data_IF_670776907914
#
_entry.id   IF_670776907914
#
_cell.length_a   1.000
_cell.length_b   1.000
_cell.length_c   1.000
_cell.angle_alpha   90.00
_cell.angle_beta   90.00
_cell.angle_gamma   90.00
#
_symmetry.space_group_name_H-M   'P 1'
#
loop_
_entity.id
_entity.type
_entity.pdbx_description
1 polymer ?
#
# COMPACT_ATOMS: atom_id res chain seq x y z
N UNK A 1 -1.68 -11.77 23.12
CA UNK A 1 -1.99 -10.80 21.95
C UNK A 1 -2.22 -9.37 22.93
N UNK A 2 -1.55 -8.54 22.73
CA UNK A 2 -1.97 -7.36 23.33
C UNK A 2 -3.23 -6.87 21.95
N UNK A 3 -4.25 -6.53 22.84
CA UNK A 3 -5.37 -5.51 22.26
C UNK A 3 -4.82 -4.38 22.17
N UNK A 4 -5.18 -4.00 21.19
CA UNK A 4 -4.77 -2.39 20.78
C UNK A 4 -5.40 -1.28 21.21
N UNK A 5 -6.70 -1.86 21.47
CA UNK A 5 -7.50 -1.07 22.61
C UNK A 5 -8.33 -2.09 23.07
N UNK A 6 -8.42 -2.27 24.05
CA UNK A 6 -9.50 -2.75 25.33
C UNK A 6 -10.50 -1.49 25.74
N UNK A 7 -11.59 -2.20 25.14
CA UNK A 7 -13.27 -1.76 25.09
C UNK A 7 -13.47 -1.94 26.49
N UNK A 8 -13.79 -0.78 27.18
CA UNK A 8 -13.75 -0.91 28.62
C UNK A 8 -14.79 -2.20 29.19
N UNK A 9 -14.76 -2.74 29.91
CA UNK A 9 -16.17 -3.82 30.26
C UNK A 9 -17.25 -3.21 30.32
N UNK A 10 -18.45 -3.71 29.76
CA UNK A 10 -19.67 -3.19 29.84
C UNK A 10 -20.03 -2.25 28.73
N UNK A 11 -19.14 -1.71 27.45
CA UNK A 11 -18.93 -0.73 26.38
C UNK A 11 -19.84 -1.78 25.00
N UNK A 12 -20.76 -1.47 24.51
CA UNK A 12 -21.41 -1.84 23.54
C UNK A 12 -20.35 -1.94 22.40
N UNK A 13 -19.81 -3.03 22.43
CA UNK A 13 -19.31 -3.03 20.81
C UNK A 13 -19.94 -2.86 19.32
N UNK A 14 -21.31 -3.09 19.73
CA UNK A 14 -21.85 -2.48 18.39
C UNK A 14 -21.59 -0.93 18.33
N UNK A 15 -22.09 0.18 19.19
CA UNK A 15 -21.67 1.50 19.22
C UNK A 15 -20.65 1.98 19.08
N UNK A 16 -19.68 1.05 19.44
CA UNK A 16 -17.93 1.49 19.55
C UNK A 16 -17.84 1.30 17.81
N UNK A 17 -18.37 0.25 17.15
CA UNK A 17 -18.68 0.23 15.53
C UNK A 17 -18.85 1.59 14.94
N UNK A 18 -20.37 1.63 14.71
CA UNK A 18 -21.00 2.07 14.48
C UNK A 18 -20.28 3.94 14.77
N UNK A 19 -20.08 4.46 16.09
CA UNK A 19 -19.24 5.43 16.49
C UNK A 19 -17.85 5.57 15.48
N UNK A 20 -16.80 4.61 15.14
CA UNK A 20 -15.72 4.77 14.25
C UNK A 20 -16.00 4.45 12.88
N UNK A 21 -17.50 3.80 12.69
CA UNK A 21 -17.88 4.22 10.94
C UNK A 21 -18.09 5.24 11.00
N UNK A 22 -19.20 6.23 11.57
CA UNK A 22 -18.92 7.68 11.60
C UNK A 22 -18.02 8.43 11.65
N UNK A 23 -17.02 8.15 11.91
CA UNK A 23 -15.98 8.95 12.27
C UNK A 23 -14.96 9.25 10.79
N UNK A 24 -14.83 7.80 10.62
CA UNK A 24 -14.42 7.15 9.32
C UNK A 24 -14.76 7.52 8.14
N UNK A 25 -16.55 7.80 8.16
CA UNK A 25 -17.40 8.38 6.68
C UNK A 25 -17.39 10.09 6.96
N UNK A 26 -17.13 10.46 7.92
CA UNK A 26 -17.20 11.86 7.71
C UNK A 26 -15.69 12.39 7.78
N UNK A 27 -14.57 12.00 7.96
CA UNK A 27 -13.07 12.23 7.61
C UNK A 27 -12.93 12.09 5.96
N UNK A 28 -13.36 11.10 5.41
CA UNK A 28 -13.04 10.76 4.22
C UNK A 28 -14.05 11.46 3.06
N UNK A 29 -15.21 12.46 3.85
CA UNK A 29 -15.87 13.50 3.06
C UNK A 29 -15.16 14.72 3.24
N UNK A 30 -14.52 15.14 4.35
CA UNK A 30 -14.12 15.83 4.59
C UNK A 30 -12.61 16.53 4.06
N UNK A 31 -11.73 15.07 3.68
CA UNK A 31 -10.99 15.02 3.14
C UNK A 31 -10.71 15.30 2.10
N UNK A 32 -12.24 15.01 0.98
CA UNK A 32 -11.88 15.24 -0.43
C UNK A 32 -10.68 16.47 -0.73
N UNK A 33 -10.60 16.27 -1.88
CA UNK A 33 -10.13 17.74 -2.54
C UNK A 33 -11.21 18.67 -3.41
N UNK A 34 -11.24 19.89 -3.63
CA UNK A 34 -11.80 20.89 -4.24
C UNK A 34 -11.36 20.94 -5.48
N UNK A 35 -10.05 20.59 -6.29
CA UNK A 35 -9.31 20.44 -7.35
C UNK A 35 -8.61 18.98 -7.57
N UNK A 36 -9.06 18.60 -8.78
CA UNK A 36 -8.14 17.57 -9.33
C UNK A 36 -6.37 17.38 -9.15
N UNK A 37 -6.14 16.30 -8.54
CA UNK A 37 -4.32 16.56 -8.18
C UNK A 37 -3.75 16.54 -9.37
N UNK A 38 -4.33 15.93 -10.58
CA UNK A 38 -3.29 16.00 -11.95
C UNK A 38 -3.33 16.99 -12.39
N UNK A 39 -4.55 17.56 -13.15
CA UNK A 39 -4.79 18.58 -13.84
C UNK A 39 -4.92 20.11 -12.83
N UNK A 40 -5.33 19.87 -11.93
CA UNK A 40 -5.40 21.50 -11.18
C UNK A 40 -6.80 22.00 -11.49
N UNK A 41 -7.74 21.30 -12.32
CA UNK A 41 -8.93 21.96 -12.41
C UNK A 41 -9.61 21.72 -11.10
N UNK A 42 -10.72 22.69 -10.80
CA UNK A 42 -12.03 22.42 -10.13
C UNK A 42 -12.71 21.45 -10.52
N UNK A 43 -13.20 20.43 -10.48
CA UNK A 43 -14.11 19.34 -10.57
C UNK A 43 -15.43 19.37 -9.16
N UNK A 44 -16.54 18.80 -10.05
CA UNK A 44 -17.99 18.78 -9.09
C UNK A 44 -18.08 17.27 -8.28
N UNK A 45 -17.01 16.62 -9.17
CA UNK A 45 -17.11 15.02 -8.92
C UNK A 45 -15.80 14.33 -9.47
N UNK A 46 -15.27 13.68 -8.36
CA UNK A 46 -13.69 12.88 -9.09
C UNK A 46 -14.37 11.40 -8.96
N UNK A 47 -13.36 10.60 -9.94
CA UNK A 47 -13.32 9.49 -10.39
C UNK A 47 -13.29 8.67 -8.96
N UNK A 48 -14.26 7.19 -9.46
CA UNK A 48 -13.35 6.51 -7.94
C UNK A 48 -12.22 5.44 -8.41
N UNK A 49 -11.12 6.48 -8.72
CA UNK A 49 -9.82 5.50 -9.34
C UNK A 49 -9.73 4.48 -8.54
N UNK A 50 -9.33 3.44 -9.23
CA UNK A 50 -8.76 2.31 -8.87
C UNK A 50 -7.49 1.90 -8.10
N UNK A 51 -6.59 1.70 -6.91
CA UNK A 51 -4.99 1.96 -6.57
C UNK A 51 -4.27 0.81 -7.36
N UNK A 52 -5.47 -0.52 -7.43
CA UNK A 52 -4.95 -1.34 -8.45
C UNK A 52 -5.52 -1.37 -9.41
N UNK A 53 -5.03 -1.87 -10.71
CA UNK A 53 -6.16 -1.61 -11.83
C UNK A 53 -7.17 -2.20 -11.38
N UNK A 54 -8.40 -2.39 -11.84
CA UNK A 54 -9.65 -3.03 -12.26
C UNK A 54 -9.60 -4.32 -12.77
N UNK A 55 -8.90 -4.44 -14.28
CA UNK A 55 -8.09 -5.19 -14.69
C UNK A 55 -7.26 -6.71 -14.31
N UNK A 56 -6.77 -6.19 -13.29
CA UNK A 56 -5.91 -7.46 -12.31
C UNK A 56 -6.11 -7.70 -11.10
N UNK A 57 -7.83 -6.95 -10.50
CA UNK A 57 -8.46 -7.36 -9.88
C UNK A 57 -9.82 -8.30 -10.60
N UNK A 58 -9.92 -8.53 -11.46
CA UNK A 58 -11.14 -9.21 -11.96
C UNK A 58 -10.44 -10.83 -12.33
N UNK A 59 -9.44 -10.92 -12.59
CA UNK A 59 -8.60 -12.55 -12.74
C UNK A 59 -8.92 -13.36 -11.61
N UNK A 60 -8.66 -12.50 -10.07
CA UNK A 60 -8.44 -12.95 -9.05
C UNK A 60 -9.82 -12.84 -7.98
N UNK A 61 -10.82 -12.41 -8.67
CA UNK A 61 -12.24 -12.37 -8.01
C UNK A 61 -12.95 -13.77 -7.69
N UNK A 62 -13.78 -13.68 -6.84
CA UNK A 62 -14.63 -15.22 -7.02
C UNK A 62 -16.16 -14.20 -6.75
N UNK A 63 -17.09 -14.53 -7.99
CA UNK A 63 -18.18 -14.29 -7.84
C UNK A 63 -18.06 -12.24 -7.54
N UNK A 64 -16.83 -11.65 -8.30
CA UNK A 64 -16.85 -9.82 -8.18
C UNK A 64 -15.84 -9.77 -6.38
N UNK A 65 -16.41 -10.65 -5.71
CA UNK A 65 -15.56 -10.24 -4.12
C UNK A 65 -14.49 -10.78 -4.19
N UNK A 66 -13.45 -9.76 -3.05
CA UNK A 66 -12.12 -10.05 -2.91
C UNK A 66 -11.90 -9.91 -1.31
N UNK A 67 -11.01 -10.60 -0.92
CA UNK A 67 -10.64 -10.24 0.26
C UNK A 67 -9.48 -9.03 0.29
N UNK A 68 -9.48 -8.33 1.53
CA UNK A 68 -8.18 -7.35 1.62
C UNK A 68 -7.92 -6.77 3.16
N UNK A 69 -6.91 -6.29 2.88
CA UNK A 69 -6.17 -5.79 4.73
C UNK A 69 -7.23 -5.00 5.15
N UNK A 70 -7.35 -5.42 6.68
CA UNK A 70 -8.65 -4.32 7.46
C UNK A 70 -7.50 -3.29 8.13
N UNK A 71 -7.39 -2.05 7.23
CA UNK A 71 -6.60 -0.69 8.24
C UNK A 71 -7.22 -0.18 8.95
N UNK A 72 -8.82 -0.92 9.62
CA UNK A 72 -9.50 -0.17 10.34
C UNK A 72 -9.65 -0.97 11.78
N UNK A 73 -8.81 -0.69 12.70
CA UNK A 73 -9.56 -0.67 14.45
C UNK A 73 -9.75 -1.94 14.59
N UNK A 74 -9.34 -2.94 14.05
CA UNK A 74 -10.57 -4.81 13.72
C UNK A 74 -9.97 -5.16 15.57
N UNK A 75 -11.44 -4.42 16.51
CA UNK A 75 -11.70 -5.30 17.64
C UNK A 75 -11.92 -6.58 16.80
N UNK A 76 -11.41 -8.07 17.22
CA UNK A 76 -11.33 -9.04 17.32
C UNK A 76 -11.83 -9.47 15.47
N UNK A 77 -10.96 -9.30 14.62
CA UNK A 77 -10.99 -9.85 13.49
C UNK A 77 -9.52 -10.08 12.86
N UNK A 78 -9.92 -11.27 12.27
CA UNK A 78 -8.30 -11.50 11.15
C UNK A 78 -8.02 -10.10 10.75
N UNK A 79 -6.87 -9.79 10.20
CA UNK A 79 -6.81 -8.66 9.55
C UNK A 79 -6.81 -9.02 8.07
N UNK A 80 -7.09 -9.86 7.51
CA UNK A 80 -7.44 -10.62 6.18
C UNK A 80 -8.62 -11.28 5.76
N UNK A 81 -9.97 -10.26 6.14
CA UNK A 81 -11.28 -10.91 6.65
C UNK A 81 -12.41 -9.46 5.57
N UNK A 82 -12.15 -8.71 5.44
CA UNK A 82 -12.91 -8.03 4.71
C UNK A 82 -12.83 -8.27 3.37
N UNK A 83 -14.54 -8.76 2.82
CA UNK A 83 -14.63 -8.98 1.77
C UNK A 83 -15.27 -7.54 1.10
N UNK A 84 -14.60 -7.37 -0.34
CA UNK A 84 -15.69 -5.87 -0.79
C UNK A 84 -15.56 -6.50 -2.40
N UNK A 85 -16.72 -5.96 -3.10
CA UNK A 85 -16.99 -5.82 -4.50
C UNK A 85 -15.56 -5.23 -5.24
N UNK A 86 -15.39 -6.36 -6.68
CA UNK A 86 -14.27 -5.64 -7.53
C UNK A 86 -14.45 -4.06 -7.56
N UNK A 87 -16.03 -3.52 -7.78
CA UNK A 87 -16.11 -2.47 -8.34
C UNK A 87 -15.98 -1.04 -7.07
N UNK A 88 -15.21 -1.74 -5.55
CA UNK A 88 -15.11 -0.94 -4.34
C UNK A 88 -13.90 -1.16 -3.75
N UNK A 89 -13.21 -1.94 -4.39
CA UNK A 89 -11.73 -2.28 -3.53
C UNK A 89 -10.54 -1.34 -4.04
N UNK A 90 -10.22 -1.09 -3.56
CA UNK A 90 -9.06 -0.02 -3.17
C UNK A 90 -9.27 1.45 -4.10
N UNK A 91 -10.42 1.61 -4.23
CA UNK A 91 -11.21 3.12 -4.35
C UNK A 91 -10.97 4.60 -3.75
N UNK A 92 -9.96 5.38 -4.60
CA UNK A 92 -10.25 6.25 -4.11
C UNK A 92 -10.43 7.67 -4.81
N UNK A 93 -10.70 9.05 -3.97
CA UNK A 93 -11.80 10.38 -5.09
C UNK A 93 -10.22 11.43 -5.14
N UNK A 94 -9.65 11.20 -5.71
CA UNK A 94 -8.74 12.78 -5.91
C UNK A 94 -7.66 13.22 -7.26
N UNK A 95 -8.39 12.84 -8.06
CA UNK A 95 -8.82 12.89 -9.31
C UNK A 95 -10.03 13.19 -10.84
N UNK A 96 -10.04 13.68 -11.72
CA UNK A 96 -11.29 13.44 -12.03
C UNK A 96 -11.05 12.64 -13.02
N UNK A 97 -12.34 12.32 -13.97
CA UNK A 97 -12.56 11.02 -14.55
C UNK A 97 -11.92 11.11 -16.07
N UNK A 98 -11.65 12.33 -16.45
CA UNK A 98 -10.72 12.68 -17.60
C UNK A 98 -9.13 11.90 -17.30
N UNK A 99 -8.85 12.83 -16.52
CA UNK A 99 -7.60 12.41 -15.91
C UNK A 99 -6.89 10.83 -15.43
N UNK A 100 -8.12 9.99 -14.70
CA UNK A 100 -7.86 8.65 -14.52
C UNK A 100 -8.24 7.86 -15.84
N UNK A 101 -8.53 8.79 -16.83
CA UNK A 101 -9.12 7.50 -18.22
C UNK A 101 -7.98 7.72 -19.01
N UNK A 102 -7.03 9.09 -18.60
CA UNK A 102 -6.01 9.20 -19.95
C UNK A 102 -5.11 9.16 -19.59
N UNK A 103 -4.23 9.32 -18.57
CA UNK A 103 -2.78 9.68 -17.78
C UNK A 103 -2.45 8.06 -17.59
N UNK A 104 -3.55 6.83 -17.03
CA UNK A 104 -2.98 5.47 -16.85
C UNK A 104 -3.07 4.87 -18.00
N UNK A 105 -3.46 5.06 -19.08
CA UNK A 105 -3.33 4.55 -20.14
C UNK A 105 -2.39 3.34 -20.71
N UNK A 106 -0.61 3.48 -20.81
CA UNK A 106 0.15 3.20 -21.16
C UNK A 106 0.22 1.54 -19.83
N UNK A 107 -0.25 1.77 -18.98
CA UNK A 107 0.24 0.50 -18.06
C UNK A 107 -0.99 -0.06 -17.34
N UNK A 108 -2.10 0.18 -17.94
CA UNK A 108 -3.52 0.40 -17.35
C UNK A 108 -4.05 -0.61 -18.74
N UNK A 109 -3.10 -0.91 -19.91
CA UNK A 109 -3.13 -1.43 -21.16
C UNK A 109 -2.69 -3.36 -20.69
N UNK A 110 -3.85 -4.41 -21.16
CA UNK A 110 -3.43 -5.70 -21.29
C UNK A 110 -2.58 -6.07 -22.36
N UNK A 111 -2.10 -5.30 -23.04
CA UNK A 111 -1.09 -5.66 -24.54
C UNK A 111 0.62 -5.28 -23.75
N UNK A 112 0.38 -4.09 -22.67
CA UNK A 112 1.54 -3.27 -22.85
C UNK A 112 2.08 -4.00 -21.25
N UNK A 113 0.95 -4.10 -20.37
CA UNK A 113 1.38 -4.28 -19.31
C UNK A 113 2.30 -5.94 -18.87
N UNK A 114 2.30 -6.96 -19.75
CA UNK A 114 2.74 -8.39 -19.92
C UNK A 114 4.19 -7.83 -21.12
N UNK A 115 4.45 -6.85 -21.54
CA UNK A 115 6.10 -6.46 -22.05
C UNK A 115 6.76 -6.09 -21.25
N UNK A 116 8.03 -5.88 -21.23
CA UNK A 116 9.07 -5.29 -20.61
C UNK A 116 8.58 -3.76 -20.83
N UNK A 117 8.27 -3.08 -18.88
CA UNK A 117 7.85 -1.60 -18.83
C UNK A 117 8.76 -0.62 -19.52
N UNK A 118 8.19 0.51 -20.13
CA UNK A 118 8.78 1.97 -20.17
C UNK A 118 9.03 2.67 -19.00
N UNK A 119 9.59 3.19 -19.53
CA UNK A 119 9.74 4.34 -17.92
C UNK A 119 8.29 5.23 -17.70
N UNK A 120 7.66 5.52 -19.26
CA UNK A 120 6.48 5.90 -18.77
C UNK A 120 5.47 5.42 -18.04
N UNK A 121 5.12 3.78 -18.03
CA UNK A 121 4.63 3.20 -17.68
C UNK A 121 5.32 2.79 -16.31
N UNK A 122 6.32 2.85 -15.77
CA UNK A 122 6.48 2.85 -14.50
C UNK A 122 6.08 4.37 -13.64
N UNK A 123 6.43 5.28 -14.30
CA UNK A 123 6.13 6.69 -13.65
C UNK A 123 4.48 6.71 -13.56
N UNK A 124 3.67 6.26 -14.46
CA UNK A 124 1.99 6.20 -14.09
C UNK A 124 1.73 4.95 -12.94
N UNK A 125 2.64 3.87 -12.90
CA UNK A 125 2.26 3.09 -11.51
C UNK A 125 2.99 4.37 -10.36
N UNK A 126 3.83 4.42 -10.38
CA UNK A 126 4.54 5.65 -9.63
C UNK A 126 3.57 6.42 -9.08
N UNK A 127 3.05 7.30 -9.70
CA UNK A 127 2.28 8.36 -9.67
C UNK A 127 0.70 8.02 -9.22
N UNK A 128 0.17 7.28 -9.36
CA UNK A 128 -1.14 5.73 -9.03
C UNK A 128 -0.80 5.72 -7.20
N UNK A 129 0.58 5.01 -7.41
CA UNK A 129 0.76 4.98 -6.02
C UNK A 129 0.23 6.04 -4.76
N UNK A 130 1.73 6.78 -5.43
CA UNK A 130 1.00 8.42 -4.57
C UNK A 130 -0.05 8.97 -4.62
N UNK A 131 -0.95 9.10 -5.34
CA UNK A 131 -2.19 9.55 -5.03
C UNK A 131 -3.09 8.69 -4.17
N UNK A 132 -3.02 7.85 -4.18
CA UNK A 132 -3.29 6.47 -2.99
C UNK A 132 -2.53 7.36 -1.72
N UNK A 133 -1.61 7.12 -1.72
CA UNK A 133 -0.93 7.60 -0.31
C UNK A 133 -1.22 9.28 -0.03
N UNK A 134 -1.16 10.43 -0.95
CA UNK A 134 -2.35 11.15 -0.64
C UNK A 134 -3.67 11.62 -0.21
N UNK A 135 -4.56 10.44 -0.60
CA UNK A 135 -5.73 10.63 -0.53
C UNK A 135 -5.54 9.48 0.90
N UNK A 136 -5.20 8.80 1.19
CA UNK A 136 -4.69 8.34 2.69
C UNK A 136 -4.54 8.76 3.65
N UNK A 137 -3.66 9.73 3.36
CA UNK A 137 -2.83 10.58 4.47
C UNK A 137 -3.81 12.03 4.71
N UNK A 138 -5.01 12.38 3.81
CA UNK A 138 -5.68 13.61 4.10
C UNK A 138 -7.03 12.84 4.55
N UNK A 139 -7.53 11.38 4.43
CA UNK A 139 -8.88 11.13 5.48
C UNK A 139 -7.72 10.79 6.99
N UNK A 140 -6.30 10.19 7.14
CA UNK A 140 -5.93 10.03 8.35
C UNK A 140 -6.11 11.43 9.20
N UNK A 141 -5.51 13.06 8.52
CA UNK A 141 -5.33 13.84 9.11
C UNK A 141 -7.08 14.54 9.10
N UNK A 142 -7.75 14.25 8.67
CA UNK A 142 -9.37 14.53 8.90
C UNK A 142 -9.54 13.68 10.32
N UNK A 143 -9.43 12.47 10.20
CA UNK A 143 -9.48 11.59 11.44
C UNK A 143 -9.25 12.14 12.56
N UNK A 144 -7.73 12.25 12.64
CA UNK A 144 -7.22 12.80 13.55
C UNK A 144 -7.42 14.30 13.79
N UNK A 145 -8.02 14.95 13.39
CA UNK A 145 -8.87 16.46 14.07
C UNK A 145 -10.30 16.08 14.71
N UNK A 146 -10.65 15.30 14.44
CA UNK A 146 -12.34 14.75 14.45
C UNK A 146 -11.97 13.98 16.20
N UNK A 147 -10.58 12.93 15.77
CA UNK A 147 -10.65 12.53 17.17
C UNK A 147 -10.49 13.60 18.31
N UNK A 148 -9.23 14.53 17.99
CA UNK A 148 -9.00 15.40 18.96
C UNK A 148 -10.02 16.11 19.84
N UNK A 149 -11.15 16.57 18.44
CA UNK A 149 -11.99 17.28 19.37
C UNK A 149 -13.40 16.72 20.06
N UNK A 150 -13.48 15.44 19.49
CA UNK A 150 -14.24 14.26 20.43
C UNK A 150 -13.54 14.53 22.09
N UNK A 151 -12.61 13.80 21.50
CA UNK A 151 -11.84 13.09 22.62
C UNK A 151 -11.06 13.83 23.75
N UNK A 152 -10.47 14.74 23.51
CA UNK A 152 -9.34 15.61 23.94
C UNK A 152 -8.26 14.88 24.28
N UNK A 153 -7.34 13.89 23.94
CA UNK A 153 -6.63 12.33 23.97
C UNK A 153 -5.35 12.75 23.45
N UNK A 154 -4.97 13.39 22.80
CA UNK A 154 -3.62 13.32 22.26
C UNK A 154 -2.93 14.70 22.96
N UNK A 155 -1.78 13.99 23.69
CA UNK A 155 -1.21 14.95 24.21
C UNK A 155 0.22 15.92 23.60
N UNK A 156 0.21 14.89 22.60
CA UNK A 156 1.13 15.43 21.65
C UNK A 156 0.16 15.62 19.78
N UNK A 157 -0.64 15.88 19.90
CA UNK A 157 -1.43 16.25 18.57
C UNK A 157 -1.04 17.19 17.81
N UNK A 158 -0.30 18.08 18.16
CA UNK A 158 0.51 19.39 17.00
C UNK A 158 1.61 18.85 16.21
N UNK A 159 2.20 17.60 17.57
CA UNK A 159 3.45 17.34 16.77
C UNK A 159 3.30 16.21 15.36
N UNK A 160 1.74 15.47 15.71
CA UNK A 160 1.97 14.30 15.22
C UNK A 160 0.76 14.44 13.92
N UNK A 161 0.54 15.79 13.91
CA UNK A 161 -0.11 16.45 12.66
C UNK A 161 0.66 17.05 11.91
N UNK A 162 1.76 17.16 12.49
CA UNK A 162 3.05 18.00 11.78
C UNK A 162 4.05 17.25 10.78
N UNK A 163 3.93 16.01 11.62
CA UNK A 163 4.37 14.84 10.84
C UNK A 163 3.46 14.23 9.81
N UNK A 164 2.34 14.24 9.68
CA UNK A 164 1.29 13.92 8.63
C UNK A 164 1.14 14.98 7.35
N UNK A 165 1.46 16.19 8.19
CA UNK A 165 1.41 17.11 6.81
C UNK A 165 3.13 16.67 6.22
N UNK A 166 3.95 16.69 7.14
CA UNK A 166 5.45 16.43 6.26
C UNK A 166 5.20 15.35 5.33
N UNK A 167 4.64 14.00 5.57
CA UNK A 167 4.41 13.05 4.70
C UNK A 167 3.51 13.25 3.56
N UNK A 168 2.29 14.32 3.71
CA UNK A 168 1.78 14.18 2.98
C UNK A 168 2.04 15.74 1.97
N UNK A 169 2.96 16.45 2.42
CA UNK A 169 4.39 17.71 1.41
C UNK A 169 4.98 16.58 0.43
N UNK A 170 6.01 15.69 1.21
CA UNK A 170 6.31 14.96 0.42
C UNK A 170 5.68 14.07 -0.73
N UNK A 171 4.90 13.13 -0.10
CA UNK A 171 3.81 12.42 -1.49
C UNK A 171 3.61 13.25 -2.66
N UNK A 172 3.18 14.71 -2.07
CA UNK A 172 2.73 15.64 -3.36
C UNK A 172 4.12 16.06 -3.90
N UNK A 173 4.94 16.11 -3.65
CA UNK A 173 6.89 16.42 -4.27
C UNK A 173 6.41 14.95 -5.64
N UNK A 174 6.67 13.96 -4.69
CA UNK A 174 7.27 12.60 -5.33
C UNK A 174 5.98 12.42 -6.74
N UNK A 175 4.99 12.44 -6.21
CA UNK A 175 3.60 12.37 -7.33
C UNK A 175 4.04 13.39 -8.45
N UNK A 176 4.00 14.93 -8.21
CA UNK A 176 4.29 15.57 -8.90
C UNK A 176 6.26 15.24 -9.76
N UNK A 177 6.81 14.73 -9.25
CA UNK A 177 8.14 14.24 -9.72
C UNK A 177 7.92 13.11 -10.96
N UNK A 178 7.10 12.29 -10.56
CA UNK A 178 6.81 11.00 -11.35
C UNK A 178 6.36 11.58 -12.48
N UNK A 179 4.65 12.48 -12.39
CA UNK A 179 4.17 13.00 -13.51
C UNK A 179 4.82 13.60 -14.49
N UNK A 180 5.53 14.30 -13.89
CA UNK A 180 6.85 14.82 -14.77
C UNK A 180 7.16 14.51 -15.89
N UNK A 181 7.61 13.28 -15.73
CA UNK A 181 8.39 12.15 -16.09
C UNK A 181 7.46 11.60 -16.65
N UNK A 182 6.27 11.35 -17.14
CA UNK A 182 5.40 10.86 -17.53
C UNK A 182 5.04 11.80 -18.46
N UNK A 183 4.56 12.87 -18.22
CA UNK A 183 3.83 14.39 -19.23
C UNK A 183 5.15 14.07 -20.16
N UNK A 184 6.36 13.95 -19.83
CA UNK A 184 7.93 14.12 -21.07
C UNK A 184 8.32 13.01 -21.61
N UNK A 185 7.63 12.24 -21.35
CA UNK A 185 7.99 10.20 -21.76
C UNK A 185 9.60 10.35 -21.69
N UNK A 186 10.08 10.91 -20.82
CA UNK A 186 11.26 10.88 -19.95
C UNK A 186 11.67 9.43 -19.96
N UNK A 187 12.83 9.06 -20.41
CA UNK A 187 13.70 7.78 -20.38
C UNK A 187 14.81 7.79 -19.52
N UNK A 188 15.35 6.16 -19.35
CA UNK A 188 16.63 6.26 -18.65
C UNK A 188 16.35 6.55 -16.77
N UNK A 189 14.99 7.35 -16.49
CA UNK A 189 14.79 7.66 -15.38
C UNK A 189 15.17 6.43 -14.29
N UNK A 190 14.49 4.97 -14.18
CA UNK A 190 13.69 4.03 -13.45
C UNK A 190 15.22 3.12 -13.49
N UNK A 191 15.41 1.99 -12.04
CA UNK A 191 16.08 0.93 -11.88
C UNK A 191 14.90 -0.07 -12.10
N UNK A 192 14.47 -0.79 -12.67
CA UNK A 192 14.01 -2.22 -12.12
C UNK A 192 14.81 -3.25 -11.81
N UNK A 193 13.95 -3.09 -10.56
CA UNK A 193 14.38 -4.68 -9.56
C UNK A 193 14.63 -5.93 -10.02
N UNK A 194 13.11 -5.67 -10.17
CA UNK A 194 12.76 -7.45 -10.54
C UNK A 194 11.42 -6.89 -11.40
N UNK A 195 11.41 -7.87 -12.86
CA UNK A 195 10.25 -7.63 -13.57
C UNK A 195 9.50 -9.47 -13.98
N UNK A 196 8.96 -10.13 -13.70
CA UNK A 196 8.58 -11.24 -14.94
C UNK A 196 7.11 -11.23 -14.91
N UNK A 197 6.74 -11.89 -15.91
CA UNK A 197 5.93 -12.26 -16.62
C UNK A 197 5.38 -14.05 -16.37
N UNK A 198 4.51 -14.45 -14.78
CA UNK A 198 4.49 -15.47 -14.52
C UNK A 198 3.33 -16.35 -15.55
N UNK A 199 3.68 -17.39 -15.89
CA UNK A 199 2.51 -18.35 -16.92
C UNK A 199 1.42 -18.69 -15.94
N UNK A 200 0.94 -18.12 -14.85
CA UNK A 200 -0.07 -18.52 -14.32
C UNK A 200 -0.81 -17.52 -13.56
N UNK A 201 -2.00 -17.56 -12.87
CA UNK A 201 -2.84 -16.25 -12.11
C UNK A 201 -2.41 -16.62 -11.21
N UNK A 202 -1.70 -15.74 -10.39
CA UNK A 202 -1.46 -15.63 -8.69
C UNK A 202 -2.72 -14.96 -8.12
N UNK A 203 -3.01 -15.82 -6.39
CA UNK A 203 -3.96 -15.22 -5.95
C UNK A 203 -4.26 -13.65 -5.27
N UNK A 204 -3.14 -12.90 -5.82
CA UNK A 204 -3.00 -11.51 -4.69
C UNK A 204 -2.53 -10.63 -6.22
N UNK A 205 -3.62 -9.27 -5.98
CA UNK A 205 -3.06 -8.47 -6.98
C UNK A 205 -2.87 -7.40 -5.68
N UNK A 206 -2.01 -6.76 -6.16
CA UNK A 206 -1.34 -5.42 -5.38
C UNK A 206 -0.82 -4.25 -6.12
N UNK A 207 -0.58 -3.14 -5.75
CA UNK A 207 0.11 -1.85 -6.24
C UNK A 207 0.27 -0.81 -4.96
N UNK A 208 1.75 -0.60 -4.73
CA UNK A 208 2.34 0.56 -3.90
C UNK A 208 3.27 1.09 -4.58
N UNK A 209 3.64 2.18 -3.86
CA UNK A 209 5.07 2.42 -3.26
C UNK A 209 5.07 2.39 -1.57
N UNK A 210 6.18 1.63 -1.45
CA UNK A 210 6.88 1.27 0.07
C UNK A 210 7.95 1.81 0.42
N UNK A 211 8.40 1.94 1.83
CA UNK A 211 9.59 2.28 2.20
C UNK A 211 10.28 1.28 3.10
N UNK A 212 11.32 0.59 2.40
CA UNK A 212 11.51 0.04 3.40
C UNK A 212 12.35 -0.20 4.02
N UNK A 213 12.53 -0.25 5.31
CA UNK A 213 13.33 0.28 6.39
C UNK A 213 14.72 -0.50 6.45
N UNK A 214 15.48 -2.41 5.99
CA UNK A 214 16.12 -2.53 5.82
C UNK A 214 16.33 -3.81 4.64
N UNK A 215 17.59 -3.79 4.29
CA UNK A 215 17.58 -4.36 3.05
C UNK A 215 17.44 -6.07 3.72
N UNK A 216 17.91 -7.18 2.65
CA UNK A 216 18.33 -8.45 2.81
C UNK A 216 19.25 -9.32 4.02
N UNK A 217 20.12 -8.20 4.50
CA UNK A 217 21.21 -8.79 5.35
C UNK A 217 20.85 -7.86 6.63
N UNK A 218 19.66 -6.99 6.85
CA UNK A 218 19.27 -6.30 7.95
C UNK A 218 20.08 -4.45 8.05
N UNK A 219 20.83 -4.11 6.78
CA UNK A 219 21.55 -3.07 6.95
C UNK A 219 20.31 -2.33 6.35
N UNK A 220 20.38 -0.52 7.36
CA UNK A 220 19.21 0.38 6.83
C UNK A 220 19.14 1.13 5.35
N UNK A 221 18.13 0.43 5.28
CA UNK A 221 17.86 1.27 3.64
C UNK A 221 16.79 3.21 4.14
N UNK A 222 16.16 2.76 4.60
CA UNK A 222 15.14 4.14 5.37
C UNK A 222 14.96 3.96 6.67
N UNK A 223 15.20 5.12 7.13
CA UNK A 223 15.05 5.83 9.12
C UNK A 223 14.02 6.57 9.07
N UNK A 224 12.51 5.49 9.26
CA UNK A 224 11.10 5.72 9.21
C UNK A 224 11.00 7.25 10.29
N UNK A 225 11.90 6.89 11.55
CA UNK A 225 11.91 7.51 12.99
C UNK A 225 12.51 9.27 12.59
N UNK A 226 13.71 9.28 11.38
CA UNK A 226 13.93 10.51 11.60
C UNK A 226 12.93 11.67 11.31
N UNK A 227 12.58 12.32 11.71
CA UNK A 227 12.12 13.85 11.88
C UNK A 227 12.74 15.03 11.22
N UNK A 228 14.05 14.71 10.39
CA UNK A 228 14.11 15.71 9.48
C UNK A 228 14.01 15.71 8.36
N UNK A 229 12.90 16.93 8.30
CA UNK A 229 12.53 17.19 7.00
C UNK A 229 13.68 17.60 5.84
N UNK A 230 15.01 17.40 6.01
CA UNK A 230 15.56 17.60 5.28
C UNK A 230 15.85 15.86 4.50
N UNK A 231 15.53 15.58 5.11
CA UNK A 231 16.30 13.85 4.52
C UNK A 231 14.35 13.05 4.56
N UNK A 232 14.66 12.96 3.21
CA UNK A 232 13.97 12.63 2.38
C UNK A 232 13.62 10.32 2.20
N UNK A 233 12.78 10.14 2.50
CA UNK A 233 12.14 8.72 2.00
C UNK A 233 12.87 8.25 0.50
N UNK A 234 13.01 7.26 0.37
CA UNK A 234 13.37 6.62 -0.94
C UNK A 234 12.27 5.41 -0.58
N UNK A 235 11.67 5.17 -2.06
CA UNK A 235 10.54 4.61 -2.56
C UNK A 235 10.97 3.67 -3.25
N UNK A 236 10.23 2.54 -3.10
CA UNK A 236 10.32 0.81 -3.69
C UNK A 236 8.77 0.71 -4.01
N UNK A 237 8.99 0.85 -5.43
CA UNK A 237 7.62 0.57 -6.00
C UNK A 237 7.12 -0.57 -6.57
N UNK A 238 6.25 -1.57 -5.86
CA UNK A 238 5.58 -2.72 -6.45
C UNK A 238 4.51 -2.78 -7.21
N UNK A 239 4.12 -3.82 -7.45
CA UNK A 239 2.88 -4.02 -8.30
C UNK A 239 3.25 -5.41 -8.57
N UNK A 240 1.65 -6.23 -8.18
CA UNK A 240 1.66 -7.61 -8.61
C UNK A 240 -0.03 -7.59 -9.34
N UNK A 241 0.23 -8.23 -10.54
CA UNK A 241 -0.85 -7.74 -11.94
C UNK A 241 -1.19 -9.03 -12.30
N UNK A 242 -2.21 -9.54 -11.67
CA UNK A 242 -3.08 -10.87 -12.55
C UNK A 242 -3.85 -10.40 -13.40
N UNK A 243 -3.81 -11.35 -14.98
CA UNK A 243 -4.07 -10.58 -15.93
C UNK A 243 -4.21 -12.11 -16.47
N UNK A 244 -5.25 -12.39 -17.81
CA UNK A 244 -6.06 -13.45 -17.88
C UNK A 244 -5.07 -14.47 -18.64
N UNK A 245 -4.50 -15.36 -17.64
CA UNK A 245 -3.54 -16.81 -18.10
C UNK A 245 -2.26 -16.63 -17.61
N UNK A 246 -1.85 -15.22 -16.72
CA UNK A 246 -1.15 -14.77 -16.51
C UNK A 246 -0.53 -14.10 -15.45
N UNK A 247 0.06 -13.38 -14.83
CA UNK A 247 0.49 -12.65 -13.61
C UNK A 247 1.89 -11.98 -14.13
N UNK A 248 1.83 -10.39 -13.69
CA UNK A 248 3.01 -9.59 -13.93
C UNK A 248 3.26 -8.93 -12.31
N UNK A 249 4.67 -9.20 -12.26
CA UNK A 249 5.35 -8.69 -10.99
C UNK A 249 6.57 -7.85 -11.57
N UNK A 250 6.48 -6.62 -10.58
CA UNK A 250 7.01 -5.47 -11.25
C UNK A 250 7.86 -5.22 -9.52
N UNK A 251 8.72 -4.73 -9.58
CA UNK A 251 9.20 -3.79 -8.31
C UNK A 251 10.45 -2.91 -9.40
N UNK A 252 10.81 -2.03 -9.05
CA UNK A 252 11.18 -0.80 -9.45
C UNK A 252 11.87 0.63 -8.36
N UNK A 253 12.50 1.53 -8.63
CA UNK A 253 12.74 2.47 -7.83
C UNK A 253 13.68 3.27 -9.03
N UNK A 254 12.96 4.77 -8.58
CA UNK A 254 13.82 5.54 -9.51
C UNK A 254 15.46 5.99 -9.07
N UNK A 255 16.40 5.83 -9.97
CA UNK A 255 17.35 6.23 -10.03
C UNK A 255 18.03 7.22 -9.01
N UNK A 256 17.38 7.90 -9.01
CA UNK A 256 17.71 9.15 -7.30
C UNK A 256 17.82 8.16 -6.07
N UNK A 257 16.70 7.67 -6.26
CA UNK A 257 16.80 6.67 -4.93
C UNK A 257 18.44 5.43 -4.57
N UNK A 258 19.12 6.15 -4.42
CA UNK A 258 20.46 5.44 -4.47
C UNK A 258 20.46 4.27 -3.51
N UNK A 259 19.71 4.36 -1.93
CA UNK A 259 20.06 3.41 -1.14
C UNK A 259 19.55 1.89 -1.44
N UNK A 260 18.85 1.64 -2.49
CA UNK A 260 17.93 0.61 -2.74
C UNK A 260 19.25 -0.05 -3.76
N UNK A 261 20.36 0.06 -3.82
CA UNK A 261 21.16 -0.23 -5.06
C UNK A 261 22.31 -1.61 -4.38
N UNK A 262 21.92 -1.81 -2.84
CA UNK A 262 22.42 -2.96 -2.53
C UNK A 262 21.46 -4.27 -2.26
N UNK A 263 19.80 -3.51 -1.86
CA UNK A 263 19.26 -4.26 -2.63
C UNK A 263 19.20 -4.84 -3.60
N UNK A 264 19.31 -3.85 -4.68
CA UNK A 264 19.64 -4.69 -5.76
C UNK A 264 20.50 -5.34 -6.27
N UNK A 265 21.84 -5.22 -5.48
CA UNK A 265 23.00 -6.43 -5.55
C UNK A 265 22.90 -7.66 -5.18
N UNK A 266 21.66 -7.97 -3.87
CA UNK A 266 21.60 -8.89 -3.12
C UNK A 266 20.54 -9.54 -4.00
N UNK A 267 19.14 -8.96 -4.92
CA UNK A 267 18.25 -9.41 -5.35
C UNK A 267 18.62 -10.34 -6.81
N UNK A 268 19.95 -9.81 -7.74
CA UNK A 268 20.27 -10.40 -8.52
C UNK A 268 21.50 -11.14 -8.12
N UNK A 269 21.36 -11.32 -6.85
CA UNK A 269 22.56 -12.84 -6.49
C UNK A 269 21.94 -13.98 -5.86
N UNK A 270 20.26 -13.77 -6.05
CA UNK A 270 20.24 -14.83 -5.42
C UNK A 270 18.88 -15.66 -6.66
N UNK A 271 18.11 -17.40 -6.58
CA UNK A 271 17.28 -17.54 -7.17
C UNK A 271 15.87 -16.42 -7.35
N UNK A 272 15.12 -16.64 -8.79
CA UNK A 272 14.10 -16.18 -9.05
C UNK A 272 13.17 -16.46 -7.84
N UNK A 273 13.23 -17.62 -7.20
CA UNK A 273 11.65 -18.16 -6.55
C UNK A 273 12.26 -17.31 -5.13
N UNK A 274 13.38 -17.04 -4.82
CA UNK A 274 13.88 -16.67 -3.90
C UNK A 274 13.37 -14.80 -3.44
N UNK A 275 13.68 -14.77 -5.08
CA UNK A 275 12.99 -12.82 -5.28
C UNK A 275 11.62 -13.27 -5.10
N UNK A 276 11.05 -13.65 -5.33
CA UNK A 276 9.32 -13.78 -5.67
C UNK A 276 9.10 -13.67 -4.15
N UNK A 277 9.62 -15.02 -2.96
CA UNK A 277 9.48 -15.02 -1.82
C UNK A 277 9.76 -14.03 -1.32
N UNK A 278 10.73 -13.06 -1.12
CA UNK A 278 10.99 -11.54 -0.94
C UNK A 278 10.10 -11.15 -1.10
N UNK A 279 9.74 -10.73 -2.29
CA UNK A 279 8.51 -9.50 -2.82
C UNK A 279 7.39 -9.87 -2.10
N UNK A 280 6.93 -10.90 -1.95
CA UNK A 280 5.26 -12.05 -1.14
C UNK A 280 6.40 -11.41 0.48
N UNK A 281 6.82 -11.26 0.98
CA UNK A 281 7.24 -10.50 2.30
C UNK A 281 7.63 -9.03 1.94
N UNK A 282 7.61 -8.05 1.18
CA UNK A 282 7.22 -6.96 1.28
C UNK A 282 6.11 -6.65 1.77
N UNK A 283 5.26 -6.77 0.33
CA UNK A 283 3.80 -6.55 0.16
C UNK A 283 3.29 -6.70 1.64
N UNK A 284 3.40 -7.61 2.28
CA UNK A 284 2.62 -8.25 3.94
C UNK A 284 3.19 -7.22 4.69
N UNK A 285 4.78 -6.94 4.62
CA UNK A 285 5.35 -6.12 5.75
C UNK A 285 5.28 -4.19 5.63
N UNK A 286 5.14 -4.36 4.51
CA UNK A 286 5.31 -2.56 4.18
C UNK A 286 3.81 -1.94 3.62
N UNK A 287 2.52 -2.74 3.47
CA UNK A 287 1.52 -2.16 2.53
C UNK A 287 0.25 -3.06 2.55
N UNK A 288 -0.93 -2.32 3.18
CA UNK A 288 -1.81 -2.47 3.15
C UNK A 288 -2.83 -2.75 1.45
N UNK A 289 -2.19 -2.36 0.88
CA UNK A 289 -2.99 -2.09 -0.79
C UNK A 289 -2.94 -3.29 -1.44
N UNK A 290 -3.36 -4.68 -0.57
CA UNK A 290 -3.45 -5.77 -1.72
C UNK A 290 -4.93 -6.15 -1.51
N UNK A 291 -5.37 -7.28 -2.47
CA UNK A 291 -6.28 -8.15 -2.60
C UNK A 291 -6.21 -9.33 -2.67
N UNK A 292 -6.86 -10.11 -1.82
CA UNK A 292 -6.63 -11.93 -2.19
C UNK A 292 -7.93 -12.56 -2.65
N UNK A 293 -7.63 -13.38 -3.44
CA UNK A 293 -8.70 -14.48 -3.72
C UNK A 293 -9.47 -14.90 -2.96
N UNK A 294 -10.95 -14.94 -2.99
CA UNK A 294 -11.47 -16.35 -2.40
C UNK A 294 -11.31 -17.60 -2.34
N UNK A 295 -10.92 -17.67 -3.68
CA UNK A 295 -10.66 -19.37 -4.28
C UNK A 295 -9.54 -20.01 -3.64
N UNK A 296 -8.47 -19.34 -3.11
CA UNK A 296 -7.29 -19.98 -2.32
C UNK A 296 -7.98 -20.19 -0.46
N UNK A 297 -7.70 -21.79 -0.26
CA UNK A 297 -8.20 -22.46 1.09
C UNK A 297 -8.01 -21.05 2.53
N UNK A 298 -8.98 -21.06 2.91
CA UNK A 298 -8.80 -20.44 4.62
C UNK A 298 -7.88 -20.30 5.51
N UNK A 299 -7.28 -21.65 5.30
CA UNK A 299 -6.41 -21.46 6.15
C UNK A 299 -5.00 -20.98 5.68
N UNK A 300 -4.85 -21.06 4.39
CA UNK A 300 -3.64 -20.04 4.07
C UNK A 300 -3.45 -18.70 4.43
N UNK A 301 -4.25 -17.38 4.35
CA UNK A 301 -4.27 -16.20 4.79
C UNK A 301 -4.59 -16.40 5.69
N UNK A 302 -5.33 -17.45 7.06
CA UNK A 302 -5.27 -17.55 8.43
C UNK A 302 -4.11 -17.79 8.95
N UNK A 303 -2.98 -18.05 8.09
CA UNK A 303 -1.42 -18.30 8.71
C UNK A 303 -0.51 -17.22 10.12
N UNK A 304 -0.77 -18.10 11.17
CA UNK A 304 -0.66 -16.94 11.99
C UNK A 304 0.48 -16.04 11.78
N UNK A 305 1.63 -16.47 11.26
CA UNK A 305 3.16 -15.45 11.13
C UNK A 305 2.60 -14.49 9.90
N UNK A 306 1.54 -14.91 9.05
CA UNK A 306 1.55 -13.54 7.87
C UNK A 306 0.14 -12.66 8.41
N UNK A 307 -0.51 -13.18 9.48
CA UNK A 307 -1.34 -12.60 10.24
C UNK A 307 -0.61 -11.36 10.78
N UNK A 308 0.59 -12.04 11.75
CA UNK A 308 1.01 -11.07 12.59
C UNK A 308 2.33 -9.83 11.48
N UNK A 309 3.05 -10.69 10.68
CA UNK A 309 3.61 -9.64 9.97
C UNK A 309 2.64 -8.92 9.32
N UNK A 310 1.22 -8.99 8.77
CA UNK A 310 0.59 -8.12 8.14
C UNK A 310 0.15 -6.97 9.15
N UNK A 311 0.04 -7.30 10.46
CA UNK A 311 -0.34 -6.23 11.91
C UNK A 311 1.03 -5.05 12.31
N UNK A 312 2.66 -6.16 11.67
CA UNK A 312 3.32 -5.13 11.97
C UNK A 312 3.77 -4.33 11.17
N UNK A 313 2.67 -4.18 9.67
CA UNK A 313 3.17 -3.08 8.72
C UNK A 313 3.88 -1.76 8.98
N UNK A 314 5.10 -1.50 8.84
CA UNK A 314 6.15 -0.64 9.03
C UNK A 314 5.35 0.64 8.25
N UNK A 315 4.85 0.12 7.10
CA UNK A 315 3.48 1.48 6.28
C UNK A 315 2.81 2.21 6.92
N UNK A 316 2.31 1.92 8.56
CA UNK A 316 1.59 2.31 8.70
C UNK A 316 2.35 3.36 9.87
N UNK A 317 2.67 4.54 9.80
CA UNK A 317 3.70 5.32 10.88
C UNK A 317 2.57 5.55 11.85
N UNK A 318 1.55 5.86 11.89
CA UNK A 318 0.83 5.97 13.25
C UNK A 318 0.93 4.54 14.62
N UNK A 319 1.41 3.46 13.94
CA UNK A 319 1.71 2.53 14.66
C UNK A 319 3.26 2.44 15.22
N UNK A 320 4.10 2.94 13.90
CA UNK A 320 5.81 3.37 14.35
C UNK A 320 6.06 3.95 15.36
N UNK A 321 5.13 5.19 15.44
CA UNK A 321 4.67 5.94 16.60
C UNK A 321 4.54 6.09 18.22
N UNK A 322 4.33 4.81 17.73
CA UNK A 322 3.56 4.15 19.40
C UNK A 322 4.85 3.33 19.80
N UNK A 323 5.51 2.94 19.13
CA UNK A 323 7.19 2.33 19.31
C UNK A 323 6.37 1.08 19.64
N UNK A 324 5.70 0.15 19.16
CA UNK A 324 5.26 -1.53 18.92
C UNK A 324 6.69 -1.98 18.92
N UNK A 325 7.37 -1.63 18.38
CA UNK A 325 8.96 -2.57 18.64
C UNK A 325 9.45 -2.51 19.98
N UNK A 326 8.89 -0.95 20.48
CA UNK A 326 9.98 -0.83 22.23
C UNK A 326 9.13 -0.89 23.26
N UNK A 327 7.91 -0.86 22.84
CA UNK A 327 6.76 -1.11 23.79
C UNK A 327 6.79 -2.61 24.45
N UNK A 328 6.61 -3.84 23.55
CA UNK A 328 6.76 -5.20 23.65
C UNK A 328 7.88 -5.66 23.59
N UNK A 329 9.25 -5.12 23.75
CA UNK A 329 10.71 -4.76 24.32
C UNK A 329 11.47 -5.91 24.46
N UNK A 330 10.73 -7.15 24.85
CA UNK A 330 12.10 -8.40 25.58
C UNK A 330 11.94 -10.08 24.74
N UNK A 331 10.59 -10.06 23.57
CA UNK A 331 10.28 -11.15 22.92
C UNK A 331 10.10 -11.05 21.64
N UNK A 332 10.19 -9.65 21.25
CA UNK A 332 9.92 -9.75 19.27
C UNK A 332 11.14 -10.27 18.39
N UNK A 333 10.42 -11.30 18.15
CA UNK A 333 11.08 -12.37 17.05
C UNK A 333 10.38 -11.21 15.93
N UNK A 334 11.28 -10.99 14.71
CA UNK A 334 10.95 -10.28 13.32
C UNK A 334 10.50 -11.70 12.59
N UNK A 335 8.96 -11.55 12.09
CA UNK A 335 8.54 -13.01 11.07
C UNK A 335 10.06 -12.89 10.01
N UNK A 336 9.60 -14.36 10.03
CA UNK A 336 10.99 -14.55 8.47
C UNK A 336 9.89 -14.79 7.51
N UNK A 337 11.08 -14.58 6.13
CA UNK A 337 9.99 -14.63 4.57
C UNK A 337 9.26 -16.01 4.50
N UNK A 338 10.03 -17.05 4.98
CA UNK A 338 9.74 -18.50 5.40
C UNK A 338 8.69 -19.05 6.13
N UNK A 339 8.29 -18.16 7.00
CA UNK A 339 7.30 -18.54 7.93
C UNK A 339 6.01 -18.31 7.06
N UNK A 340 5.60 -17.76 6.22
CA UNK A 340 4.56 -16.55 5.66
C UNK A 340 4.50 -17.96 4.08
N UNK A 341 3.53 -18.29 3.79
CA UNK A 341 2.89 -18.53 2.80
C UNK A 341 3.47 -17.39 1.49
N UNK A 342 3.99 -18.37 0.24
CA UNK A 342 4.58 -17.86 -0.84
C UNK A 342 2.83 -17.40 -1.98
N UNK A 343 2.29 -16.28 -1.60
CA UNK A 343 1.31 -16.44 -3.02
C UNK A 343 1.57 -16.02 -4.10
N UNK A 344 3.10 -15.91 -4.75
CA UNK A 344 3.48 -15.61 -5.89
C UNK A 344 4.08 -17.58 -6.37
N UNK A 345 3.41 -18.08 -5.93
CA UNK A 345 4.35 -19.50 -5.69
C UNK A 345 3.09 -20.15 -7.03
N UNK A 346 3.02 -21.17 -8.04
CA UNK A 346 2.19 -21.89 -8.53
C UNK A 346 1.35 -22.60 -8.23
N UNK A 347 2.01 -23.02 -7.12
CA UNK A 347 0.98 -23.89 -6.21
C UNK A 347 -0.32 -23.19 -5.69
N UNK A 348 -0.41 -22.19 -5.61
CA UNK A 348 -1.50 -20.98 -5.43
C UNK A 348 -2.31 -20.45 -6.61
N UNK A 349 -2.22 -20.88 -7.41
CA UNK A 349 -2.60 -20.20 -8.73
C UNK A 349 -4.27 -20.65 -8.99
N UNK A 350 -4.87 -19.52 -9.55
CA UNK A 350 -6.34 -19.65 -8.97
C UNK A 350 -7.07 -19.25 -11.09
#
# INVERSE_FOLDING_TARGET
MAKMMEVPEGTDKVDVRKRINKMLSTARRNAKPTVCALCGKKVTSFCNSHSVPQMALKPIADNGILLHASATLGFDKEIIDIENGVKKSGTFNYICNDCDNSFFQDYENLDNIVQHPTDKMLAEIAVKNFLLQLSKRSVEMELWNIMQQDFNTFENFEEGMDIKKMDFSEYESEMLFHKNIADKNESGGYQILFWKVLPYVVPIAMQSAITVTKDMEGNEINNIYNMDASVKMQYLHLAILPVEGSSVVIAFYHKRDKLYRRLRHQINSISENEVLKYINYLVFKYTENYYISKKIESEIYANESLQRLAQENDGNPNLGMLGVDNFWGLNYKPVDKNEIPNFLEKEWAV
#
